data_IF_757941920799
#
_entry.id   IF_757941920799
#
_cell.length_a   1.000
_cell.length_b   1.000
_cell.length_c   1.000
_cell.angle_alpha   90.00
_cell.angle_beta   90.00
_cell.angle_gamma   90.00
#
_symmetry.space_group_name_H-M   'P 1'
#
loop_
_entity.id
_entity.type
_entity.pdbx_description
1 polymer ?
#
# COMPACT_ATOMS: atom_id res chain seq x y z
N UNK A 1 7.00 -4.72 28.73
CA UNK A 1 8.34 -5.48 28.31
C UNK A 1 8.76 -4.62 27.13
N UNK A 2 9.56 -4.19 26.73
CA UNK A 2 9.93 -3.44 25.45
C UNK A 2 9.67 -4.53 24.33
N UNK A 3 8.87 -3.91 22.93
CA UNK A 3 9.09 -5.18 21.97
C UNK A 3 10.21 -4.59 21.09
N UNK A 4 10.80 -5.40 20.12
CA UNK A 4 11.75 -4.75 19.16
C UNK A 4 11.83 -6.19 18.34
N UNK A 5 11.86 -5.86 17.29
CA UNK A 5 12.25 -6.88 15.46
C UNK A 5 10.58 -7.30 15.22
N UNK A 6 10.65 -8.66 14.84
CA UNK A 6 9.41 -9.45 14.45
C UNK A 6 8.77 -10.21 15.69
N UNK A 7 7.29 -9.51 15.64
CA UNK A 7 6.24 -9.82 16.74
C UNK A 7 5.13 -11.03 16.20
N UNK A 8 4.84 -11.97 16.12
CA UNK A 8 3.75 -12.95 15.87
C UNK A 8 2.44 -12.01 16.68
N UNK A 9 1.56 -11.84 16.00
CA UNK A 9 0.07 -11.26 16.33
C UNK A 9 -0.70 -12.39 15.47
N UNK A 10 -1.88 -12.80 16.53
CA UNK A 10 -3.14 -13.19 15.81
C UNK A 10 -3.55 -12.46 14.65
N UNK A 11 -4.07 -12.69 13.29
CA UNK A 11 -4.25 -11.67 12.54
C UNK A 11 -5.97 -11.31 12.62
N UNK A 12 -6.63 -12.26 13.49
CA UNK A 12 -8.27 -12.16 13.78
C UNK A 12 -9.03 -11.93 15.27
N UNK A 13 -7.36 -12.13 16.19
CA UNK A 13 -7.67 -12.25 17.33
C UNK A 13 -6.61 -11.25 18.24
N UNK A 14 -6.00 -9.94 18.02
CA UNK A 14 -4.65 -9.53 17.70
C UNK A 14 -4.59 -9.17 19.59
N UNK A 15 -3.42 -9.84 20.25
CA UNK A 15 -3.29 -9.91 21.87
C UNK A 15 -3.46 -8.71 22.34
N UNK A 16 -3.91 -7.62 22.83
CA UNK A 16 -4.30 -6.63 23.53
C UNK A 16 -2.81 -5.75 23.69
N UNK A 17 -1.63 -6.03 24.71
CA UNK A 17 -0.65 -5.99 25.25
C UNK A 17 0.20 -5.88 24.19
N UNK A 18 0.45 -6.56 23.15
CA UNK A 18 1.18 -6.91 21.70
C UNK A 18 0.79 -5.13 20.84
N UNK A 19 -0.20 -5.28 20.92
CA UNK A 19 -1.16 -3.50 20.43
C UNK A 19 -0.88 -2.58 21.27
N UNK A 20 -1.25 -2.49 22.58
CA UNK A 20 -1.26 -1.56 22.97
C UNK A 20 0.55 -0.88 23.07
N UNK A 21 1.32 -2.08 23.33
CA UNK A 21 2.78 -1.78 23.19
C UNK A 21 3.34 -0.78 21.83
N UNK A 22 3.02 -1.58 20.54
CA UNK A 22 3.16 -1.22 19.17
C UNK A 22 2.32 0.33 18.96
N UNK A 23 0.74 0.66 19.77
CA UNK A 23 0.53 1.61 19.66
C UNK A 23 0.94 2.74 20.23
N UNK A 24 1.94 2.42 21.47
CA UNK A 24 2.81 3.40 22.41
C UNK A 24 4.10 3.72 21.55
N UNK A 25 4.91 2.98 20.67
CA UNK A 25 5.61 3.20 19.98
C UNK A 25 5.32 4.33 18.81
N UNK A 26 4.10 4.06 18.18
CA UNK A 26 3.86 5.01 17.00
C UNK A 26 3.50 6.81 17.80
N UNK A 27 3.10 6.71 19.35
CA UNK A 27 2.84 7.80 19.83
C UNK A 27 3.81 8.44 20.72
N UNK A 28 5.08 7.45 20.20
CA UNK A 28 6.12 8.30 20.58
C UNK A 28 7.43 8.55 19.43
N UNK A 29 6.96 8.61 18.35
CA UNK A 29 7.49 8.81 16.71
C UNK A 29 8.16 7.40 16.37
N UNK A 30 7.60 5.82 16.85
CA UNK A 30 8.20 4.92 16.08
C UNK A 30 7.59 4.94 15.04
N UNK A 31 8.43 3.81 14.27
CA UNK A 31 8.14 3.00 12.97
C UNK A 31 7.74 1.66 13.30
N UNK A 32 6.56 1.10 13.21
CA UNK A 32 6.02 -0.22 13.32
C UNK A 32 5.39 -0.50 12.37
N UNK A 33 5.94 -1.74 11.37
CA UNK A 33 5.54 -2.33 10.34
C UNK A 33 4.37 -3.09 10.49
N UNK A 34 3.39 -3.15 9.80
CA UNK A 34 2.31 -3.89 10.37
C UNK A 34 1.59 -4.67 8.72
N UNK A 35 0.29 -5.58 8.76
CA UNK A 35 -0.06 -6.11 8.18
C UNK A 35 -1.59 -5.27 8.01
N UNK A 36 -2.18 -5.28 6.58
CA UNK A 36 -3.16 -5.48 5.78
C UNK A 36 -3.97 -6.20 5.27
N UNK A 37 -4.58 -5.69 4.53
CA UNK A 37 -5.37 -7.17 3.52
C UNK A 37 -5.01 -6.65 1.80
N UNK A 38 -4.29 -6.07 1.79
CA UNK A 38 -3.84 -5.39 1.15
C UNK A 38 -1.98 -5.66 0.66
N UNK A 39 -1.26 -4.90 0.83
CA UNK A 39 0.35 -5.59 1.85
C UNK A 39 0.96 -4.57 2.95
N UNK A 40 1.91 -4.97 3.60
CA UNK A 40 2.69 -4.49 5.19
C UNK A 40 2.67 -3.23 4.89
N UNK A 41 2.32 -2.64 5.51
CA UNK A 41 2.86 -1.12 5.68
C UNK A 41 3.41 -0.55 6.37
N UNK A 42 4.42 0.21 6.71
CA UNK A 42 5.29 0.86 7.27
C UNK A 42 4.85 1.96 8.03
N UNK A 43 4.00 2.18 9.19
CA UNK A 43 3.23 3.36 9.79
C UNK A 43 3.59 3.79 10.84
N UNK A 44 4.05 5.42 10.72
CA UNK A 44 4.02 6.04 12.08
C UNK A 44 2.83 7.02 12.15
N UNK A 45 2.77 7.67 13.55
CA UNK A 45 2.09 9.16 13.85
C UNK A 45 2.07 10.00 12.37
N UNK A 46 1.10 10.16 11.64
CA UNK A 46 0.54 10.76 10.46
C UNK A 46 0.25 12.38 10.57
N UNK A 47 0.26 12.85 12.30
CA UNK A 47 -0.08 14.09 12.25
C UNK A 47 1.24 14.52 13.22
N UNK A 48 2.29 13.67 12.84
CA UNK A 48 3.53 14.71 13.35
C UNK A 48 4.51 14.40 12.08
N UNK A 49 4.61 15.14 11.77
CA UNK A 49 5.84 15.71 10.41
C UNK A 49 7.41 15.11 11.11
N UNK A 50 7.79 14.67 12.04
CA UNK A 50 9.06 14.54 12.23
C UNK A 50 9.03 13.02 12.34
N UNK A 51 7.96 12.19 12.59
CA UNK A 51 7.62 10.60 12.97
C UNK A 51 7.21 10.62 11.29
N UNK A 52 6.75 11.22 10.64
CA UNK A 52 6.57 10.84 9.20
C UNK A 52 7.99 10.71 8.14
N UNK A 53 8.70 11.93 8.48
CA UNK A 53 10.14 12.09 7.91
C UNK A 53 10.84 10.69 8.32
N UNK A 54 11.00 10.10 9.29
CA UNK A 54 11.70 8.97 9.38
C UNK A 54 11.20 7.66 8.44
N UNK A 55 9.79 7.76 7.96
CA UNK A 55 9.16 7.06 6.81
C UNK A 55 10.19 6.88 5.56
N UNK A 56 10.14 8.26 5.51
CA UNK A 56 11.11 8.76 4.10
C UNK A 56 12.48 7.86 4.39
N UNK A 57 13.10 8.36 5.20
CA UNK A 57 14.48 8.24 5.79
C UNK A 57 14.56 6.66 5.54
N UNK A 58 13.65 5.95 6.54
CA UNK A 58 13.96 4.17 6.18
C UNK A 58 13.88 3.81 4.81
N UNK A 59 12.95 4.09 4.19
CA UNK A 59 12.58 3.77 2.76
C UNK A 59 13.69 4.41 2.09
N UNK A 60 14.32 4.97 1.81
CA UNK A 60 15.08 6.20 0.54
C UNK A 60 14.02 6.55 0.04
N UNK A 61 12.78 6.74 0.27
CA UNK A 61 11.56 7.60 -0.60
C UNK A 61 12.01 8.93 -0.62
N UNK A 62 11.46 9.25 -2.14
CA UNK A 62 11.56 10.83 -2.23
C UNK A 62 10.44 11.66 -1.56
N UNK A 63 10.70 13.15 -1.33
CA UNK A 63 9.69 13.63 -0.06
C UNK A 63 8.47 14.30 -1.08
N UNK A 64 8.35 14.61 -2.34
CA UNK A 64 7.61 14.47 -2.92
C UNK A 64 6.37 13.60 -3.18
N UNK A 65 6.27 12.65 -2.76
CA UNK A 65 5.69 11.23 -2.95
C UNK A 65 4.71 11.27 -1.56
N UNK A 66 3.35 11.57 -1.96
CA UNK A 66 2.50 11.62 -0.63
C UNK A 66 2.28 10.30 0.14
N UNK A 67 1.76 10.25 1.59
CA UNK A 67 1.69 9.09 2.03
C UNK A 67 0.42 8.67 2.33
N UNK A 68 -0.50 8.40 2.65
CA UNK A 68 -1.71 7.59 2.67
C UNK A 68 -2.07 7.69 4.10
N UNK A 69 -2.98 8.39 4.37
CA UNK A 69 -3.44 8.06 6.03
C UNK A 69 -4.99 7.15 6.22
N UNK A 70 -3.95 6.51 7.42
CA UNK A 70 -4.96 4.93 7.79
C UNK A 70 -6.02 5.17 8.87
N UNK A 71 -7.04 4.72 9.04
CA UNK A 71 -7.87 5.43 10.04
C UNK A 71 -8.64 3.90 10.42
N UNK A 72 -9.03 4.23 11.95
CA UNK A 72 -9.88 2.87 11.95
C UNK A 72 -11.18 3.51 12.44
N UNK A 73 -11.50 4.35 12.26
CA UNK A 73 -13.26 4.51 11.56
C UNK A 73 -13.65 5.95 10.55
N UNK A 74 -14.09 5.69 9.90
CA UNK A 74 -14.81 6.48 8.82
C UNK A 74 -14.72 8.46 9.25
N UNK A 75 -15.35 8.48 10.52
CA UNK A 75 -15.56 9.54 11.22
C UNK A 75 -14.61 10.53 11.07
N UNK A 76 -13.54 9.25 11.24
CA UNK A 76 -12.26 10.46 11.74
C UNK A 76 -11.92 11.04 10.78
N UNK A 77 -11.60 10.65 9.18
CA UNK A 77 -11.72 11.51 7.96
C UNK A 77 -11.34 13.09 8.13
N UNK A 78 -13.34 12.60 8.57
CA UNK A 78 -13.81 14.58 8.84
C UNK A 78 -12.96 15.56 9.71
N UNK A 79 -12.10 15.34 10.42
CA UNK A 79 -10.98 15.83 11.08
C UNK A 79 -10.15 16.27 10.13
N UNK A 80 -9.69 15.49 8.91
CA UNK A 80 -8.40 15.76 8.06
C UNK A 80 -8.42 16.44 6.66
N UNK A 81 -10.19 16.22 6.57
CA UNK A 81 -9.99 15.94 5.27
C UNK A 81 -11.91 16.97 4.55
N UNK A 82 -11.73 17.56 3.62
CA UNK A 82 -13.00 18.04 3.24
C UNK A 82 -14.40 16.62 2.61
N UNK A 83 -15.22 15.67 3.25
CA UNK A 83 -16.06 14.48 2.67
C UNK A 83 -17.06 15.08 2.17
N UNK A 84 -17.21 14.97 0.39
CA UNK A 84 -18.31 15.47 -0.59
C UNK A 84 -19.15 13.98 0.27
N UNK A 85 -20.24 14.13 -0.40
CA UNK A 85 -21.54 13.25 -0.40
C UNK A 85 -20.97 11.62 -0.77
N UNK A 86 -20.16 12.01 -1.96
CA UNK A 86 -19.89 11.24 -2.98
C UNK A 86 -18.98 10.14 -2.03
N UNK A 87 -18.11 10.74 -1.17
CA UNK A 87 -16.64 10.23 -0.56
C UNK A 87 -17.55 9.75 0.84
N UNK A 88 -18.16 9.80 1.83
CA UNK A 88 -19.20 9.84 2.16
C UNK A 88 -19.82 7.93 1.68
N UNK A 89 -20.30 8.13 0.32
CA UNK A 89 -21.27 6.80 -0.04
C UNK A 89 -20.12 6.04 -0.59
N UNK A 90 -19.02 6.28 -0.89
CA UNK A 90 -17.63 5.62 -1.26
C UNK A 90 -17.36 4.88 -0.13
N UNK A 91 -16.95 5.68 1.06
CA UNK A 91 -16.53 5.13 2.30
C UNK A 91 -17.41 3.75 3.23
N UNK A 92 -18.68 4.42 2.87
CA UNK A 92 -19.76 3.51 3.81
C UNK A 92 -19.96 2.29 2.88
N UNK A 93 -19.47 2.16 1.55
CA UNK A 93 -20.03 1.30 0.97
C UNK A 93 -18.79 -0.20 0.76
N UNK A 94 -17.36 0.67 0.90
CA UNK A 94 -16.27 0.18 0.27
C UNK A 94 -15.28 -0.05 1.43
N UNK A 95 -15.78 0.70 2.47
CA UNK A 95 -14.55 0.75 3.92
C UNK A 95 -15.47 -0.20 5.26
N UNK A 96 -14.66 -0.97 5.51
CA UNK A 96 -13.28 -1.48 5.75
C UNK A 96 -12.81 -1.88 4.18
N UNK A 97 -11.84 -1.18 3.84
CA UNK A 97 -11.46 -2.73 2.40
C UNK A 97 -10.18 -1.65 1.49
N UNK A 98 -9.72 -1.98 0.44
CA UNK A 98 -8.71 -1.65 -0.04
C UNK A 98 -9.04 -0.09 -1.61
N UNK A 99 -9.56 0.62 -0.74
CA UNK A 99 -9.94 1.51 -1.38
C UNK A 99 -9.25 2.63 -0.71
N UNK A 100 -8.46 3.71 -1.34
CA UNK A 100 -8.32 5.08 -0.85
C UNK A 100 -8.78 6.05 -1.68
N UNK A 101 -9.10 7.09 -0.77
CA UNK A 101 -10.07 8.10 -1.73
C UNK A 101 -8.96 9.36 -1.57
N UNK A 102 -8.66 9.88 -2.13
CA UNK A 102 -7.47 11.18 -2.37
C UNK A 102 -8.97 12.30 -2.29
N UNK A 103 -8.79 13.27 -1.14
CA UNK A 103 -10.03 14.58 -0.77
C UNK A 103 -9.29 15.92 -0.61
N UNK A 104 -9.87 17.26 -0.47
CA UNK A 104 -9.48 18.23 -0.21
C UNK A 104 -8.49 18.23 1.40
N UNK A 105 -7.48 18.37 1.81
CA UNK A 105 -7.19 18.54 3.05
C UNK A 105 -7.57 19.92 3.56
N UNK A 106 -8.11 19.29 5.07
CA UNK A 106 -8.46 20.92 6.27
C UNK A 106 -7.20 20.96 6.93
N UNK A 107 -5.73 20.75 6.12
CA UNK A 107 -4.78 21.48 6.44
C UNK A 107 -3.92 20.85 7.60
N UNK A 108 -4.58 19.94 8.44
CA UNK A 108 -4.61 19.09 9.71
C UNK A 108 -3.08 18.21 9.23
N UNK A 109 -3.18 17.51 7.92
CA UNK A 109 -2.16 16.88 7.70
C UNK A 109 -0.82 17.33 7.41
N UNK A 110 0.59 17.14 7.88
CA UNK A 110 1.68 17.68 7.88
C UNK A 110 2.21 17.30 6.22
N UNK A 111 3.20 18.79 5.55
CA UNK A 111 3.50 18.47 4.67
C UNK A 111 4.16 17.16 4.47
N UNK A 112 4.78 16.70 5.19
CA UNK A 112 5.53 15.54 4.71
C UNK A 112 4.49 14.39 3.91
N UNK A 113 3.14 14.17 4.57
CA UNK A 113 2.06 13.60 4.48
C UNK A 113 1.37 13.73 2.94
N UNK A 114 1.19 14.98 2.78
CA UNK A 114 0.69 15.55 1.72
C UNK A 114 1.71 16.04 0.27
N UNK A 115 2.79 15.29 0.73
CA UNK A 115 4.09 16.36 0.02
C UNK A 115 3.60 17.74 -1.01
N UNK A 116 3.52 18.90 -0.15
CA UNK A 116 2.86 19.90 0.02
C UNK A 116 1.55 20.02 -1.05
N UNK A 117 0.95 18.93 -1.16
CA UNK A 117 -0.24 19.27 -1.99
C UNK A 117 -1.65 19.53 -0.85
N UNK A 118 -2.61 19.99 -1.84
CA UNK A 118 -3.75 21.27 -1.39
C UNK A 118 -5.00 19.54 -0.92
N UNK A 119 -4.47 18.39 -1.30
CA UNK A 119 -5.23 17.01 -0.99
C UNK A 119 -4.41 16.33 -0.40
N UNK A 120 -5.18 15.46 0.87
CA UNK A 120 -5.01 14.02 1.28
C UNK A 120 -5.68 13.06 0.74
N UNK A 121 -4.44 11.79 1.27
CA UNK A 121 -5.65 10.35 0.88
C UNK A 121 -5.28 9.72 1.98
N UNK A 122 -6.70 9.02 1.84
CA UNK A 122 -7.12 8.41 3.21
C UNK A 122 -8.17 7.16 2.87
N UNK A 123 -7.67 5.93 3.72
CA UNK A 123 -7.99 4.72 3.46
C UNK A 123 -8.49 4.07 5.34
N UNK A 124 -9.35 3.46 5.03
CA UNK A 124 -9.92 2.54 6.53
C UNK A 124 -9.64 0.97 5.79
N UNK A 125 -8.36 0.16 6.45
CA UNK A 125 -7.77 -1.32 6.20
C UNK A 125 -9.00 -1.93 6.47
N UNK A 126 -8.89 -3.14 5.84
CA UNK A 126 -9.93 -3.86 6.33
C UNK A 126 -8.57 -5.27 6.97
N UNK A 127 -8.36 -4.83 8.19
CA UNK A 127 -7.15 -5.75 9.06
C UNK A 127 -7.28 -6.13 10.31
N UNK A 128 -7.53 -6.80 11.00
CA UNK A 128 -7.95 -6.58 12.60
C UNK A 128 -6.86 -5.85 13.30
N UNK A 129 -5.70 -6.09 12.64
CA UNK A 129 -4.61 -6.05 13.14
C UNK A 129 -4.35 -4.51 13.34
N UNK A 130 -4.54 -4.33 11.94
CA UNK A 130 -4.38 -2.54 11.66
C UNK A 130 -5.17 -1.91 12.27
N UNK A 131 -6.49 -2.26 12.18
CA UNK A 131 -7.43 -1.52 12.52
C UNK A 131 -7.46 -1.22 14.68
N UNK A 132 -6.84 -2.83 15.00
CA UNK A 132 -6.45 -2.22 16.40
C UNK A 132 -5.29 -1.59 16.90
N UNK A 133 -4.40 -1.57 15.94
CA UNK A 133 -3.26 -0.69 16.39
C UNK A 133 -3.20 1.16 15.93
N UNK A 134 -4.49 1.45 14.91
CA UNK A 134 -4.73 2.67 14.64
C UNK A 134 -5.44 3.13 15.60
N UNK A 135 -6.81 2.50 16.52
CA UNK A 135 -7.72 2.67 16.99
C UNK A 135 -6.77 2.79 18.60
N UNK A 136 -5.69 1.88 18.99
CA UNK A 136 -5.17 2.24 20.21
C UNK A 136 -4.01 2.77 20.30
N UNK A 137 -3.70 3.47 18.86
CA UNK A 137 -3.30 4.53 18.70
C UNK A 137 -3.47 6.00 19.05
N UNK A 138 -4.91 5.84 18.35
CA UNK A 138 -5.75 7.51 18.71
C UNK A 138 -5.11 8.38 17.85
N UNK A 139 -4.05 8.04 16.89
CA UNK A 139 -4.02 9.19 15.75
C UNK A 139 -3.82 8.15 14.56
N UNK A 140 -4.57 8.74 12.97
CA UNK A 140 -4.26 8.26 12.19
C UNK A 140 -2.86 7.86 11.82
N UNK A 141 -2.54 6.98 11.16
CA UNK A 141 -1.14 5.95 10.63
C UNK A 141 -0.97 6.73 9.25
N UNK A 142 0.47 7.55 8.90
CA UNK A 142 0.69 7.45 7.33
C UNK A 142 1.28 5.81 7.20
N UNK A 143 1.18 5.59 6.04
CA UNK A 143 1.30 4.03 5.99
C UNK A 143 1.95 4.10 4.31
N UNK A 144 2.79 4.37 3.86
CA UNK A 144 3.27 3.63 2.07
C UNK A 144 3.53 2.22 3.08
N UNK A 145 3.66 1.26 1.79
CA UNK A 145 4.09 -0.35 1.97
C UNK A 145 5.45 -0.10 2.06
N UNK A 146 5.87 -1.21 2.73
CA UNK A 146 6.86 -1.58 4.19
C UNK A 146 8.19 -1.54 3.43
N UNK A 147 8.39 -1.31 2.57
CA UNK A 147 9.43 -1.78 1.33
C UNK A 147 10.28 -0.41 1.47
N UNK A 148 11.66 -1.24 0.97
CA UNK A 148 12.79 -0.55 0.26
C UNK A 148 11.70 0.46 -1.03
N UNK A 149 12.25 2.20 -1.44
CA UNK A 149 11.87 2.73 -2.19
C UNK A 149 12.17 1.85 -3.90
N UNK A 150 11.64 2.06 -4.43
CA UNK A 150 11.52 1.16 -5.89
C UNK A 150 11.37 -0.26 -5.67
N UNK A 151 11.60 -1.39 -4.60
CA UNK A 151 11.57 -2.73 -4.68
C UNK A 151 10.11 -3.20 -4.81
N UNK A 152 9.56 -4.66 -4.92
CA UNK A 152 8.42 -5.06 -4.44
C UNK A 152 8.19 -4.75 -3.50
N UNK A 153 6.55 -4.21 -3.51
CA UNK A 153 5.45 -4.33 -1.60
C UNK A 153 5.72 -5.41 -1.19
N UNK A 154 6.08 -5.59 0.36
CA UNK A 154 6.01 -6.51 0.58
C UNK A 154 4.77 -7.38 1.48
N UNK A 155 4.44 -8.65 0.96
CA UNK A 155 3.18 -8.89 1.10
C UNK A 155 3.12 -10.12 2.82
N UNK A 156 4.35 -10.43 3.54
CA UNK A 156 4.24 -10.88 4.64
C UNK A 156 5.58 -10.23 5.69
N UNK A 157 5.80 -10.62 6.61
CA UNK A 157 6.69 -9.77 7.62
C UNK A 157 7.97 -10.29 6.93
N UNK A 158 8.08 -11.40 6.90
CA UNK A 158 9.53 -11.91 6.38
C UNK A 158 10.41 -10.76 5.55
N UNK A 159 9.31 -10.79 4.38
CA UNK A 159 9.72 -9.75 2.92
C UNK A 159 10.44 -8.25 4.13
N UNK A 160 9.54 -7.88 5.20
CA UNK A 160 9.68 -6.85 5.49
C UNK A 160 10.90 -6.49 6.76
N UNK A 161 11.36 -7.71 6.99
CA UNK A 161 12.10 -8.08 7.81
C UNK A 161 13.46 -7.83 7.13
N UNK A 162 13.61 -9.05 5.71
CA UNK A 162 14.63 -8.69 4.82
C UNK A 162 15.36 -7.07 4.34
N UNK A 163 14.18 -6.52 4.15
CA UNK A 163 14.46 -5.26 3.79
C UNK A 163 14.26 -4.24 4.53
N UNK A 164 13.12 -3.83 5.28
CA UNK A 164 13.69 -2.85 6.39
C UNK A 164 13.74 -3.19 8.02
N UNK A 165 14.61 -4.32 8.29
CA UNK A 165 14.04 -4.86 9.07
C UNK A 165 14.89 -3.67 10.55
N UNK A 166 16.18 -3.42 10.21
CA UNK A 166 16.98 -2.42 10.51
C UNK A 166 16.65 -1.27 10.60
N UNK A 167 15.44 -0.64 9.87
CA UNK A 167 14.73 0.77 9.79
C UNK A 167 14.09 0.89 10.95
N UNK A 168 13.20 -0.79 11.27
CA UNK A 168 11.47 -0.54 11.26
C UNK A 168 12.32 -0.74 12.88
N UNK A 169 10.74 -0.01 14.29
CA UNK A 169 11.12 -0.01 15.40
C UNK A 169 10.40 -1.55 15.62
N UNK A 170 9.62 -1.98 14.99
CA UNK A 170 8.44 -3.38 15.78
C UNK A 170 8.13 -3.50 13.87
N UNK A 171 7.56 -4.76 13.61
CA UNK A 171 7.19 -5.38 12.78
C UNK A 171 5.92 -6.34 13.59
N UNK A 172 4.59 -6.24 13.50
CA UNK A 172 3.46 -6.72 13.69
C UNK A 172 3.26 -8.32 12.37
N UNK A 173 4.17 -9.54 12.98
CA UNK A 173 3.48 -10.43 11.79
C UNK A 173 2.15 -11.07 11.84
N UNK A 174 1.32 -10.67 11.40
CA UNK A 174 -0.34 -11.48 11.19
C UNK A 174 -0.42 -11.95 10.04
N UNK A 175 1.07 -12.59 10.00
CA UNK A 175 0.70 -13.23 8.59
C UNK A 175 0.72 -12.23 7.12
N UNK A 176 0.61 -13.66 6.06
CA UNK A 176 0.42 -12.84 4.93
C UNK A 176 -0.60 -12.11 4.19
N UNK A 177 -0.54 -11.70 3.50
CA UNK A 177 -1.98 -10.04 3.13
C UNK A 177 -3.15 -11.06 1.95
N UNK A 178 -4.03 -10.90 2.14
CA UNK A 178 -4.92 -11.74 1.03
C UNK A 178 -5.18 -11.56 0.22
N UNK A 179 -4.81 -10.10 -0.28
CA UNK A 179 -4.70 -9.37 -1.66
C UNK A 179 -3.28 -9.51 -2.43
N UNK A 180 -2.71 -8.97 -1.78
CA UNK A 180 -1.22 -8.78 -2.26
C UNK A 180 -0.78 -8.00 -3.18
N UNK A 181 -1.74 -6.92 -3.63
CA UNK A 181 -1.69 -5.72 -4.29
C UNK A 181 -2.42 -4.50 -3.41
N UNK A 182 -1.58 -3.27 -3.80
CA UNK A 182 -2.09 -2.15 -2.91
C UNK A 182 -3.44 -1.67 -3.27
N UNK A 183 -4.00 -1.32 -2.61
CA UNK A 183 -5.35 -0.33 -2.69
C UNK A 183 -5.68 0.40 -4.04
N UNK A 184 -6.50 0.52 -4.72
CA UNK A 184 -7.13 1.31 -5.77
C UNK A 184 -7.37 2.84 -5.15
N UNK A 185 -6.59 3.93 -5.72
CA UNK A 185 -6.50 5.21 -5.26
C UNK A 185 -7.55 5.49 -6.67
N UNK A 186 -8.11 6.61 -5.71
CA UNK A 186 -9.13 7.66 -6.67
C UNK A 186 -9.36 8.74 -6.44
N UNK A 187 -8.84 10.01 -7.35
CA UNK A 187 -9.75 10.59 -7.04
C UNK A 187 -10.72 11.19 -6.87
N UNK A 188 -11.67 11.93 -5.76
CA UNK A 188 -13.00 12.22 -5.58
C UNK A 188 -13.10 13.83 -5.25
N UNK A 189 -12.08 14.45 -5.54
CA UNK A 189 -12.33 15.99 -5.22
C UNK A 189 -12.99 16.77 -6.47
N UNK A 190 -13.01 16.71 -7.75
CA UNK A 190 -13.34 17.22 -8.61
C UNK A 190 -14.91 16.38 -8.96
N UNK A 191 -15.40 17.07 -10.27
CA UNK A 191 -16.83 16.36 -10.85
C UNK A 191 -16.63 14.96 -11.23
N UNK A 192 -15.59 14.52 -11.64
CA UNK A 192 -15.30 13.33 -11.55
C UNK A 192 -14.71 11.73 -11.22
N UNK A 193 -14.64 10.83 -11.05
CA UNK A 193 -14.02 9.91 -10.28
C UNK A 193 -12.69 9.27 -11.25
N UNK A 194 -11.49 9.86 -10.76
CA UNK A 194 -10.30 9.54 -11.30
C UNK A 194 -9.32 8.68 -11.08
N UNK A 195 -9.30 7.32 -11.88
CA UNK A 195 -8.12 6.26 -11.10
C UNK A 195 -6.77 6.96 -11.27
N UNK A 196 -6.14 6.89 -9.88
CA UNK A 196 -5.01 7.57 -9.67
C UNK A 196 -3.94 6.58 -9.55
N UNK A 197 -4.60 5.24 -9.20
CA UNK A 197 -3.74 3.94 -9.46
C UNK A 197 -4.76 2.71 -9.30
N UNK A 198 -4.42 1.44 -10.46
CA UNK A 198 -5.24 0.72 -10.04
C UNK A 198 -4.77 -0.41 -9.03
N UNK A 199 -5.50 -0.96 -8.04
CA UNK A 199 -5.49 -1.80 -7.20
C UNK A 199 -6.78 -3.12 -6.58
N UNK A 200 -6.73 -3.26 -5.37
CA UNK A 200 -7.75 -4.25 -4.67
C UNK A 200 -8.90 -4.20 -4.89
N UNK A 201 -9.14 -3.13 -5.06
CA UNK A 201 -10.68 -2.57 -5.24
C UNK A 201 -10.99 -3.09 -7.21
N UNK A 202 -11.91 -3.81 -7.61
CA UNK A 202 -11.92 -3.13 -8.63
C UNK A 202 -13.08 -1.92 -9.07
N UNK A 203 -12.55 -1.53 -10.54
CA UNK A 203 -12.65 -0.46 -10.61
C UNK A 203 -14.45 -0.13 -11.13
N UNK A 204 -14.97 -1.35 -11.89
CA UNK A 204 -16.23 -2.25 -12.13
C UNK A 204 -17.34 -1.81 -10.97
N UNK A 205 -16.99 -2.43 -9.79
CA UNK A 205 -17.35 -2.65 -8.62
C UNK A 205 -18.08 -0.80 -8.19
N UNK A 206 -16.89 -0.19 -8.42
CA UNK A 206 -17.12 1.50 -7.81
C UNK A 206 -18.02 2.05 -8.95
N UNK A 207 -17.82 1.69 -10.47
CA UNK A 207 -18.61 2.42 -11.36
C UNK A 207 -20.44 1.38 -11.17
N UNK A 208 -20.58 0.24 -11.16
CA UNK A 208 -21.69 -0.51 -10.56
C UNK A 208 -22.52 0.39 -9.25
N UNK A 209 -21.92 0.66 -8.24
CA UNK A 209 -22.23 1.05 -7.32
C UNK A 209 -22.31 2.96 -7.62
N UNK A 210 -21.65 3.51 -8.32
CA UNK A 210 -21.85 4.76 -8.62
C UNK A 210 -22.91 5.24 -9.48
N UNK A 211 -23.02 4.50 -10.36
CA UNK A 211 -23.44 4.68 -11.68
C UNK A 211 -22.50 5.54 -12.41
N UNK A 212 -21.41 6.35 -11.96
CA UNK A 212 -20.47 7.04 -12.70
C UNK A 212 -19.55 6.13 -13.63
N UNK A 213 -18.96 7.08 -14.57
CA UNK A 213 -17.38 6.17 -15.42
C UNK A 213 -16.48 6.43 -14.27
N UNK A 214 -15.74 5.93 -13.69
CA UNK A 214 -14.10 5.83 -13.75
C UNK A 214 -13.30 6.46 -14.90
N UNK A 215 -12.37 7.33 -14.64
CA UNK A 215 -11.60 8.03 -15.72
C UNK A 215 -10.32 7.71 -15.65
N UNK A 216 -9.99 6.79 -16.26
CA UNK A 216 -8.63 6.40 -16.64
C UNK A 216 -7.58 7.32 -17.21
N UNK A 217 -7.36 8.64 -16.39
CA UNK A 217 -6.30 9.50 -16.88
C UNK A 217 -6.58 10.80 -16.19
N UNK A 218 -5.40 10.51 -15.05
CA UNK A 218 -5.40 11.77 -14.02
C UNK A 218 -3.74 12.22 -14.92
N UNK A 219 -3.89 13.21 -16.07
CA UNK A 219 -3.39 13.99 -16.34
C UNK A 219 -2.07 14.45 -15.50
N UNK A 220 -0.55 15.03 -15.70
CA UNK A 220 0.39 15.24 -15.11
C UNK A 220 0.19 16.23 -13.71
N UNK A 221 -1.05 16.86 -13.57
CA UNK A 221 -1.53 17.28 -12.14
C UNK A 221 -2.09 16.66 -11.12
N UNK A 222 -2.29 15.12 -11.19
CA UNK A 222 -2.71 14.56 -10.03
C UNK A 222 -2.22 13.90 -9.42
N UNK A 223 -0.92 13.78 -8.16
CA UNK A 223 -0.19 12.80 -8.01
C UNK A 223 -0.86 12.20 -6.81
N UNK A 224 -0.41 10.93 -6.67
CA UNK A 224 -0.27 9.85 -6.10
C UNK A 224 0.48 8.82 -5.56
N UNK A 225 0.37 8.21 -4.58
CA UNK A 225 1.69 6.91 -4.59
C UNK A 225 1.73 6.34 -5.36
N UNK A 226 2.83 5.72 -6.14
CA UNK A 226 3.07 4.62 -7.40
C UNK A 226 2.64 5.64 -8.65
N UNK A 227 2.45 6.26 -8.69
CA UNK A 227 2.11 7.39 -10.43
C UNK A 227 3.62 7.66 -10.71
N UNK A 228 4.46 8.13 -9.97
CA UNK A 228 5.89 8.90 -10.55
C UNK A 228 7.31 7.98 -10.86
N UNK A 229 7.54 7.20 -9.79
CA UNK A 229 8.85 6.48 -10.03
C UNK A 229 8.89 5.05 -10.42
N UNK A 230 9.51 4.59 -10.79
CA UNK A 230 9.90 3.13 -11.29
C UNK A 230 9.37 2.37 -9.69
N UNK A 231 7.82 1.65 -9.98
CA UNK A 231 7.62 1.25 -8.74
C UNK A 231 7.50 -0.42 -9.25
N UNK A 232 7.47 -1.33 -8.26
CA UNK A 232 8.07 -2.99 -8.39
C UNK A 232 8.93 -3.16 -9.80
N UNK A 233 10.45 -2.56 -9.30
CA UNK A 233 11.45 -2.92 -9.99
C UNK A 233 12.11 -3.86 -9.22
N UNK A 234 12.25 -4.97 -10.13
CA UNK A 234 13.19 -6.17 -9.13
C UNK A 234 14.42 -5.75 -10.15
N UNK A 235 15.33 -5.96 -9.43
CA UNK A 235 16.97 -6.25 -9.45
C UNK A 235 16.92 -7.24 -10.86
N UNK A 236 16.30 -7.72 -11.31
CA UNK A 236 16.74 -8.69 -12.96
C UNK A 236 15.41 -7.99 -13.70
N UNK A 237 15.85 -8.12 -15.29
CA UNK A 237 15.03 -7.57 -15.89
C UNK A 237 13.83 -8.23 -16.26
N UNK A 238 12.66 -7.65 -16.53
CA UNK A 238 10.99 -7.53 -16.40
C UNK A 238 11.06 -7.27 -17.70
N UNK A 239 10.44 -9.20 -18.56
CA UNK A 239 9.67 -8.46 -19.30
C UNK A 239 8.04 -8.87 -19.57
N UNK A 240 7.15 -8.35 -19.77
CA UNK A 240 5.22 -8.31 -20.10
C UNK A 240 5.67 -9.56 -21.06
N UNK A 241 4.47 -10.65 -21.25
CA UNK A 241 4.70 -11.48 -22.08
C UNK A 241 3.62 -11.06 -23.29
N UNK A 242 2.60 -9.71 -22.98
CA UNK A 242 1.86 -9.48 -24.31
C UNK A 242 3.12 -8.72 -25.24
N UNK A 243 4.37 -8.74 -24.91
CA UNK A 243 5.38 -7.58 -26.01
C UNK A 243 5.82 -8.63 -27.00
N UNK A 244 5.02 -8.55 -28.16
CA UNK A 244 5.53 -9.51 -29.55
C UNK A 244 6.57 -9.92 -29.45
N UNK A 245 7.70 -9.17 -28.89
CA UNK A 245 9.49 -9.96 -28.92
C UNK A 245 9.68 -10.47 -27.58
N UNK A 246 9.01 -10.49 -26.59
CA UNK A 246 9.45 -11.16 -25.00
C UNK A 246 10.23 -12.21 -25.26
N UNK A 247 9.39 -13.27 -25.90
CA UNK A 247 10.05 -14.59 -26.31
C UNK A 247 11.90 -14.43 -26.86
N UNK A 248 11.93 -13.35 -27.77
CA UNK A 248 13.67 -12.78 -28.40
C UNK A 248 14.56 -12.27 -27.44
N UNK A 249 14.01 -11.18 -26.55
CA UNK A 249 14.67 -10.97 -25.61
C UNK A 249 14.93 -11.47 -24.82
N UNK A 250 14.14 -12.08 -23.81
CA UNK A 250 14.46 -13.14 -22.74
C UNK A 250 15.49 -14.03 -23.07
N UNK A 251 15.92 -14.88 -24.51
CA UNK A 251 16.50 -15.26 -25.37
C UNK A 251 17.56 -14.85 -25.06
N UNK A 252 18.04 -13.50 -25.76
CA UNK A 252 19.02 -12.59 -25.93
C UNK A 252 19.56 -12.48 -24.40
N UNK A 253 19.06 -12.03 -23.54
CA UNK A 253 19.85 -11.87 -22.22
C UNK A 253 20.09 -13.07 -21.37
N UNK A 254 20.37 -14.34 -21.93
CA UNK A 254 21.34 -15.18 -21.50
C UNK A 254 20.10 -16.81 -21.40
N UNK A 255 18.73 -16.95 -21.85
CA UNK A 255 18.34 -17.74 -21.96
C UNK A 255 17.82 -18.15 -20.14
N UNK A 256 18.04 -17.84 -19.09
CA UNK A 256 17.55 -18.09 -17.79
C UNK A 256 16.61 -17.48 -17.44
N UNK A 257 15.49 -17.67 -17.81
CA UNK A 257 13.71 -16.92 -17.33
C UNK A 257 13.69 -17.44 -16.50
N UNK A 258 13.30 -16.81 -14.85
CA UNK A 258 11.69 -17.20 -14.41
C UNK A 258 10.01 -16.36 -14.86
N UNK A 259 9.51 -17.36 -14.92
CA UNK A 259 8.10 -17.05 -15.53
C UNK A 259 7.35 -17.02 -14.18
N UNK A 260 6.50 -15.85 -14.17
CA UNK A 260 5.53 -15.59 -13.28
C UNK A 260 4.46 -15.09 -14.27
N UNK A 261 3.60 -15.87 -13.72
CA UNK A 261 2.16 -15.94 -14.64
C UNK A 261 0.99 -17.09 -14.46
N UNK A 262 -0.44 -17.00 -14.35
CA UNK A 262 -1.39 -17.79 -14.11
C UNK A 262 -1.51 -18.93 -14.88
N UNK A 263 -1.13 -19.06 -16.15
CA UNK A 263 -0.97 -20.30 -16.68
C UNK A 263 0.85 -20.36 -17.21
N UNK A 264 0.73 -21.58 -17.08
CA UNK A 264 2.39 -21.87 -17.17
C UNK A 264 3.11 -21.53 -18.61
N UNK A 265 4.59 -21.68 -18.00
CA UNK A 265 5.07 -21.31 -19.67
C UNK A 265 5.12 -21.97 -20.76
N UNK A 266 4.53 -22.51 -20.81
CA UNK A 266 4.37 -23.43 -22.01
C UNK A 266 3.16 -22.73 -23.22
N UNK A 267 2.92 -21.30 -23.25
CA UNK A 267 2.15 -20.71 -24.17
C UNK A 267 3.67 -20.27 -24.82
N UNK A 268 4.55 -20.33 -24.08
CA UNK A 268 5.68 -19.43 -24.83
C UNK A 268 6.83 -20.45 -25.34
N UNK A 269 7.05 -21.26 -24.79
CA UNK A 269 7.96 -22.25 -24.63
C UNK A 269 7.70 -23.49 -25.28
N UNK A 270 8.40 -23.58 -26.62
CA UNK A 270 7.71 -24.91 -27.01
C UNK A 270 8.40 -26.53 -25.87
N UNK A 271 7.69 -27.67 -26.07
CA UNK A 271 7.75 -28.51 -24.97
C UNK A 271 8.64 -29.17 -25.36
N UNK A 272 9.44 -29.01 -24.20
CA UNK A 272 11.37 -29.22 -23.15
C UNK A 272 11.70 -28.40 -23.26
N UNK A 273 11.64 -26.81 -23.34
CA UNK A 273 12.61 -25.57 -23.04
C UNK A 273 11.99 -25.23 -21.58
N UNK A 274 11.05 -25.51 -21.23
CA UNK A 274 10.80 -24.87 -19.66
C UNK A 274 11.72 -26.32 -18.88
N UNK A 275 11.97 -25.44 -18.07
CA UNK A 275 12.04 -26.65 -16.24
C UNK A 275 10.48 -27.37 -15.65
N UNK A 276 10.10 -28.09 -15.91
CA UNK A 276 9.10 -28.13 -15.12
C UNK A 276 9.10 -28.21 -13.73
N UNK A 277 9.83 -28.75 -12.81
CA UNK A 277 10.28 -28.22 -11.56
C UNK A 277 10.39 -26.85 -10.61
N UNK A 278 10.71 -26.03 -11.71
CA UNK A 278 10.91 -24.62 -12.01
C UNK A 278 9.58 -23.37 -12.13
N UNK A 279 8.54 -24.38 -12.19
CA UNK A 279 7.60 -23.66 -12.89
C UNK A 279 6.47 -23.45 -11.43
N UNK A 280 6.53 -21.96 -10.63
CA UNK A 280 5.42 -22.34 -9.94
C UNK A 280 4.49 -21.37 -10.07
N UNK A 281 3.10 -21.92 -10.39
CA UNK A 281 2.13 -21.97 -10.51
C UNK A 281 1.16 -21.22 -9.64
#
# INVERSE_FOLDING_TARGET
MRLSGVVAVDPWNPQADIIREAARLIRNGGLVAFPTETVYGLGANGLDGRATARIFAAKGRPLDNPLILHFSSPEEVYRVAEVPKRAAALMDRFWPGPLTLVLPSMGVAPREVTAGLSTVAVRMPSHPVALALIAAGGVPLAAPSANSSGRPSPTDAAAVEEDLGDATDLILDGGPASVGVESTVLDVTGGDLVLLRPGGRPVEEIEDFTGLKVVLEGGEARRSPGTRHRHYAPSVPLLLHDEKDARERAIAAGGRVAWLGMEGPEILFAPGEADPELSLV
#
